data_IF_285779526181
#
_entry.id   IF_285779526181
#
_cell.length_a   1.000
_cell.length_b   1.000
_cell.length_c   1.000
_cell.angle_alpha   90.00
_cell.angle_beta   90.00
_cell.angle_gamma   90.00
#
_symmetry.space_group_name_H-M   'P 1'
#
loop_
_entity.id
_entity.type
_entity.pdbx_description
1 polymer ?
#
# COMPACT_ATOMS: atom_id res chain seq x y z
N UNK A 1 14.83 -12.40 18.24
CA UNK A 1 15.68 -11.03 18.45
C UNK A 1 15.90 -9.88 19.11
N UNK A 2 16.42 -9.05 19.95
CA UNK A 2 16.31 -8.32 20.30
C UNK A 2 16.65 -6.93 19.57
N UNK A 3 15.51 -5.61 20.44
CA UNK A 3 15.86 -4.33 19.55
C UNK A 3 17.41 -3.89 19.18
N UNK A 4 18.13 -4.78 20.26
CA UNK A 4 19.75 -4.44 19.97
C UNK A 4 20.35 -4.84 18.33
N UNK A 5 20.04 -5.67 17.56
CA UNK A 5 20.39 -6.13 16.08
C UNK A 5 19.57 -4.84 15.14
N UNK A 6 18.71 -4.19 15.55
CA UNK A 6 18.22 -3.24 14.86
C UNK A 6 18.96 -1.84 14.77
N UNK A 7 19.81 -1.58 16.03
CA UNK A 7 20.24 -0.63 16.27
C UNK A 7 21.36 0.52 15.09
N UNK A 8 22.34 -0.79 14.79
CA UNK A 8 23.10 0.02 13.71
C UNK A 8 22.68 0.36 12.69
N UNK A 9 21.37 -0.43 11.90
CA UNK A 9 20.51 0.07 10.85
C UNK A 9 19.89 0.98 10.80
N UNK A 10 19.45 1.08 11.99
CA UNK A 10 18.94 2.47 12.43
C UNK A 10 19.66 3.96 12.21
N UNK A 11 20.81 3.48 13.25
CA UNK A 11 21.67 4.61 13.34
C UNK A 11 22.41 5.27 11.68
N UNK A 12 22.30 4.32 10.80
CA UNK A 12 22.83 4.51 9.77
C UNK A 12 21.66 5.15 8.57
N UNK A 13 20.48 4.69 8.73
CA UNK A 13 19.51 5.28 7.53
C UNK A 13 19.21 6.58 8.31
N UNK A 14 19.35 7.03 9.93
CA UNK A 14 18.92 8.67 10.38
C UNK A 14 20.23 8.85 10.38
N UNK A 15 21.63 8.68 9.65
CA UNK A 15 22.56 9.30 10.45
C UNK A 15 22.74 9.86 11.71
N UNK A 16 22.63 9.30 12.67
CA UNK A 16 22.59 9.41 14.21
C UNK A 16 23.70 8.21 15.31
N UNK A 17 24.38 8.60 15.97
CA UNK A 17 24.90 7.38 16.77
C UNK A 17 24.15 6.24 17.03
N UNK A 18 25.02 4.79 17.02
CA UNK A 18 24.10 3.99 17.99
C UNK A 18 23.66 4.03 19.33
N UNK A 19 24.07 4.28 20.01
CA UNK A 19 24.28 4.53 21.36
C UNK A 19 22.94 5.47 21.62
N UNK A 20 22.59 6.26 20.64
CA UNK A 20 21.00 7.57 20.79
C UNK A 20 20.02 6.68 20.64
N UNK A 21 20.07 5.82 19.23
CA UNK A 21 19.04 5.09 19.33
C UNK A 21 18.77 4.18 20.14
N UNK A 22 19.87 3.35 20.97
CA UNK A 22 20.07 2.41 22.41
C UNK A 22 19.07 3.06 23.24
N UNK A 23 19.81 4.18 23.67
CA UNK A 23 18.86 5.03 25.01
C UNK A 23 17.01 5.55 24.47
N UNK A 24 17.36 5.76 22.82
CA UNK A 24 15.56 5.70 22.73
C UNK A 24 14.95 4.75 22.98
N UNK A 25 15.45 3.85 22.31
CA UNK A 25 14.64 1.62 22.10
C UNK A 25 14.33 1.90 23.60
N UNK A 26 15.27 2.18 24.58
CA UNK A 26 15.08 1.67 25.90
C UNK A 26 14.11 2.78 26.84
N UNK A 27 14.16 3.86 26.51
CA UNK A 27 13.40 4.68 27.33
C UNK A 27 11.73 4.51 26.65
N UNK A 28 11.51 4.23 25.25
CA UNK A 28 10.60 3.71 24.39
C UNK A 28 9.33 2.48 24.84
N UNK A 29 10.67 1.59 25.33
CA UNK A 29 10.10 0.32 26.12
C UNK A 29 9.83 0.03 27.44
N UNK A 30 10.06 1.44 28.00
CA UNK A 30 9.90 1.62 29.56
C UNK A 30 8.64 2.73 29.82
N UNK A 31 7.74 2.51 28.53
CA UNK A 31 7.08 3.49 28.63
C UNK A 31 6.99 4.83 28.53
N UNK A 32 8.28 5.35 28.15
CA UNK A 32 8.28 6.90 27.95
C UNK A 32 7.36 7.56 26.79
N UNK A 33 7.06 8.51 26.83
CA UNK A 33 6.76 9.43 25.68
C UNK A 33 7.42 10.27 24.56
N UNK A 34 7.19 10.27 23.66
CA UNK A 34 8.46 11.40 22.62
C UNK A 34 8.32 12.60 23.39
N UNK A 35 7.51 13.27 23.63
CA UNK A 35 7.84 14.69 24.41
C UNK A 35 8.77 14.58 25.70
N UNK A 36 8.26 13.40 26.22
CA UNK A 36 9.36 13.38 27.51
C UNK A 36 11.01 13.04 26.96
N UNK A 37 11.08 12.34 26.53
CA UNK A 37 12.46 11.54 25.81
C UNK A 37 13.00 13.18 25.55
N UNK A 38 12.60 13.54 24.48
CA UNK A 38 12.91 15.05 23.82
C UNK A 38 13.23 16.07 24.77
N UNK A 39 12.15 16.51 25.36
CA UNK A 39 12.63 17.34 26.85
C UNK A 39 13.47 17.29 28.29
N UNK A 40 13.20 15.77 28.80
CA UNK A 40 13.55 15.33 29.74
C UNK A 40 15.22 14.39 29.79
N UNK A 41 15.28 13.82 28.88
CA UNK A 41 16.40 12.79 28.09
C UNK A 41 17.04 13.06 27.55
N UNK A 42 17.42 14.63 27.35
CA UNK A 42 18.33 15.16 26.50
C UNK A 42 19.76 14.50 27.01
N UNK A 43 20.33 14.49 27.21
CA UNK A 43 21.57 13.71 27.89
C UNK A 43 22.02 12.15 27.53
N UNK A 44 20.80 11.68 27.59
CA UNK A 44 20.96 10.54 27.36
C UNK A 44 20.75 10.35 25.81
N UNK A 45 19.88 11.09 25.06
CA UNK A 45 20.25 11.09 23.28
C UNK A 45 20.68 11.91 22.98
N UNK A 46 21.83 12.37 23.47
CA UNK A 46 22.41 13.28 22.95
C UNK A 46 21.64 14.34 22.24
N UNK A 47 20.32 14.98 22.65
CA UNK A 47 19.73 16.01 22.75
C UNK A 47 19.02 16.04 20.92
N UNK A 48 18.59 14.97 20.68
CA UNK A 48 17.90 14.77 19.45
C UNK A 48 16.24 15.63 20.02
N UNK A 49 15.76 16.21 19.25
CA UNK A 49 13.97 16.09 19.21
C UNK A 49 13.29 15.49 19.02
N UNK A 50 11.65 16.07 19.26
CA UNK A 50 10.45 15.02 18.62
C UNK A 50 10.75 14.21 17.48
N UNK A 51 10.83 15.11 16.40
CA UNK A 51 11.02 14.25 15.32
C UNK A 51 11.83 12.93 14.93
N UNK A 52 12.77 13.23 15.40
CA UNK A 52 14.29 11.92 15.22
C UNK A 52 13.52 11.26 16.30
N UNK A 53 13.44 11.37 17.50
CA UNK A 53 13.10 10.36 18.16
C UNK A 53 11.55 9.50 17.73
N UNK A 54 10.31 9.91 16.66
CA UNK A 54 9.53 9.62 16.04
C UNK A 54 10.31 8.82 15.28
N UNK A 55 10.78 9.03 14.28
CA UNK A 55 11.58 8.46 13.45
C UNK A 55 12.14 6.73 14.15
N UNK A 56 12.73 7.18 14.70
CA UNK A 56 13.35 6.16 15.64
C UNK A 56 12.34 5.05 16.11
N UNK A 57 11.69 5.42 16.69
CA UNK A 57 10.22 4.72 16.95
C UNK A 57 9.19 3.49 15.76
N UNK A 58 9.43 4.79 15.02
CA UNK A 58 8.26 4.27 13.63
C UNK A 58 9.23 3.20 13.07
N UNK A 59 10.69 3.41 12.75
CA UNK A 59 11.75 2.42 12.10
C UNK A 59 11.61 1.15 13.52
N UNK A 60 11.88 1.37 14.10
CA UNK A 60 11.39 -0.05 15.51
C UNK A 60 10.59 -0.79 15.05
N UNK A 61 9.86 -0.61 15.00
CA UNK A 61 8.16 -0.77 14.98
C UNK A 61 8.29 -1.50 13.54
N UNK A 62 8.60 -0.52 12.41
CA UNK A 62 8.92 -1.65 11.48
C UNK A 62 9.68 -2.76 11.48
N UNK A 63 10.65 -2.58 12.09
CA UNK A 63 11.83 -4.00 11.73
C UNK A 63 11.24 -4.72 12.75
N UNK A 64 10.28 -4.64 13.43
CA UNK A 64 9.58 -5.68 14.87
C UNK A 64 8.74 -6.23 13.80
N UNK A 65 7.91 -5.77 12.85
CA UNK A 65 7.35 -6.48 12.19
C UNK A 65 7.71 -7.14 10.96
N UNK A 66 8.78 -7.32 10.09
CA UNK A 66 9.34 -7.86 9.87
C UNK A 66 10.19 -8.96 10.42
N UNK A 67 10.84 -8.60 11.89
CA UNK A 67 11.54 -9.72 12.70
C UNK A 67 9.89 -10.74 12.97
N UNK A 68 8.95 -10.45 13.11
CA UNK A 68 7.56 -11.18 13.85
C UNK A 68 7.25 -11.98 12.26
N UNK A 69 6.98 -11.21 11.34
CA UNK A 69 6.72 -12.00 10.11
C UNK A 69 8.32 -13.75 9.70
N UNK A 70 9.23 -12.99 10.04
CA UNK A 70 10.18 -13.95 9.47
C UNK A 70 10.33 -15.19 10.60
N UNK A 71 10.00 -14.63 12.09
CA UNK A 71 10.02 -15.89 12.47
C UNK A 71 8.57 -16.72 12.19
N UNK A 72 7.61 -16.04 12.19
CA UNK A 72 6.51 -17.11 12.01
C UNK A 72 6.88 -17.67 10.26
N UNK A 73 7.15 -17.18 9.06
CA UNK A 73 7.62 -17.71 8.47
C UNK A 73 8.43 -18.97 8.41
N UNK A 74 9.79 -18.73 9.40
CA UNK A 74 10.55 -19.74 9.43
C UNK A 74 9.92 -21.14 10.50
N UNK A 75 9.15 -20.56 11.28
CA UNK A 75 8.39 -21.80 11.82
C UNK A 75 7.33 -22.68 11.00
N UNK A 76 6.47 -21.82 10.13
CA UNK A 76 5.87 -22.60 9.32
C UNK A 76 6.46 -23.36 8.50
N UNK A 77 8.09 -22.91 7.75
CA UNK A 77 8.88 -23.81 7.34
C UNK A 77 8.96 -24.93 7.70
N UNK A 78 9.94 -25.21 8.93
CA UNK A 78 10.34 -26.04 9.86
C UNK A 78 9.33 -27.29 9.76
N UNK A 79 8.02 -26.45 10.35
CA UNK A 79 6.69 -26.97 10.53
C UNK A 79 6.00 -28.17 9.58
N UNK A 80 6.21 -27.65 8.18
CA UNK A 80 5.61 -28.33 7.30
C UNK A 80 7.19 -28.91 6.47
N UNK A 81 8.41 -28.93 7.06
CA UNK A 81 9.49 -29.91 7.01
C UNK A 81 9.98 -29.25 5.29
N UNK A 82 9.93 -28.31 5.11
CA UNK A 82 9.89 -27.58 3.69
C UNK A 82 11.83 -26.19 4.02
N UNK A 83 11.85 -26.77 5.60
CA UNK A 83 13.25 -25.49 5.88
C UNK A 83 13.91 -26.16 5.44
N UNK A 84 14.95 -25.97 4.27
CA UNK A 84 16.72 -25.81 3.96
C UNK A 84 17.65 -24.97 4.14
N UNK A 85 19.08 -25.33 4.76
CA UNK A 85 19.81 -24.20 4.73
C UNK A 85 19.89 -23.04 3.91
N UNK A 86 19.54 -23.54 2.37
CA UNK A 86 19.61 -22.30 1.45
C UNK A 86 18.47 -21.45 1.72
N UNK A 87 17.13 -22.27 2.27
CA UNK A 87 16.19 -21.50 2.17
C UNK A 87 15.75 -20.45 3.39
N UNK A 88 16.67 -21.40 4.65
CA UNK A 88 16.73 -20.34 5.74
C UNK A 88 17.75 -19.30 5.36
N UNK A 89 18.99 -19.08 5.09
CA UNK A 89 19.54 -18.32 4.44
C UNK A 89 18.73 -16.95 3.72
N UNK A 90 18.19 -17.56 2.91
CA UNK A 90 17.16 -16.43 1.86
C UNK A 90 16.06 -15.71 2.73
N UNK A 91 14.97 -16.37 3.97
CA UNK A 91 14.78 -15.76 4.72
C UNK A 91 15.45 -14.87 5.88
N UNK A 92 16.59 -15.15 6.36
CA UNK A 92 17.39 -14.15 6.96
C UNK A 92 18.07 -12.82 6.63
N UNK A 93 18.25 -13.26 5.24
CA UNK A 93 18.81 -12.03 4.51
C UNK A 93 17.87 -10.94 4.02
N UNK A 94 16.26 -11.05 3.61
CA UNK A 94 15.37 -10.65 3.22
C UNK A 94 15.04 -9.27 4.02
N UNK A 95 15.06 -8.13 3.16
CA UNK A 95 15.49 -6.74 4.39
C UNK A 95 14.25 -6.24 4.50
N UNK A 96 13.01 -6.67 3.46
CA UNK A 96 11.14 -5.97 3.37
C UNK A 96 10.38 -7.22 3.44
N UNK A 97 9.13 -7.01 3.95
CA UNK A 97 8.04 -7.36 4.26
C UNK A 97 7.72 -8.20 2.64
N UNK A 98 8.20 -7.64 1.91
CA UNK A 98 7.22 -8.00 0.65
C UNK A 98 8.32 -9.17 -0.05
N UNK A 99 10.22 -9.22 -0.07
CA UNK A 99 10.59 -10.08 -0.30
C UNK A 99 9.98 -11.57 0.82
N UNK A 100 9.93 -11.19 1.93
CA UNK A 100 9.88 -12.34 3.09
C UNK A 100 8.66 -12.87 2.27
N UNK A 101 7.46 -12.42 1.91
CA UNK A 101 6.16 -12.54 1.44
C UNK A 101 6.43 -13.25 0.36
N UNK A 102 7.44 -12.50 -0.58
CA UNK A 102 7.65 -13.73 -1.70
C UNK A 102 8.50 -14.85 -1.91
N UNK A 103 9.43 -14.56 -0.79
CA UNK A 103 10.21 -16.31 -0.59
C UNK A 103 8.90 -17.32 -0.07
N UNK A 104 7.54 -16.67 0.52
CA UNK A 104 7.00 -18.05 1.38
C UNK A 104 6.28 -18.18 0.47
N UNK A 105 5.94 -17.41 -0.60
CA UNK A 105 4.47 -17.02 -1.23
C UNK A 105 4.28 -19.33 -1.94
N UNK A 106 5.28 -19.83 -2.40
CA UNK A 106 4.85 -21.45 -2.65
C UNK A 106 4.44 -22.07 -1.71
N UNK A 107 4.88 -22.14 -0.20
CA UNK A 107 4.67 -22.45 1.09
C UNK A 107 3.33 -22.14 1.68
N UNK A 108 2.91 -21.12 1.09
CA UNK A 108 1.59 -20.98 2.01
C UNK A 108 0.94 -21.99 1.47
N UNK A 109 -0.39 -22.01 2.32
CA UNK A 109 -1.57 -23.18 2.40
C UNK A 109 -2.18 -22.03 1.44
N UNK A 110 -2.65 -22.86 0.02
CA UNK A 110 -3.00 -22.23 -0.95
C UNK A 110 -4.66 -22.97 -1.05
N UNK A 111 -5.67 -21.55 -1.67
CA UNK A 111 -6.71 -22.46 -2.06
C UNK A 111 -6.82 -23.03 -3.16
N UNK A 112 -8.07 -24.34 -3.27
CA UNK A 112 -7.56 -24.83 -4.57
C UNK A 112 -7.72 -23.94 -5.79
N UNK A 113 -6.57 -23.91 -6.07
CA UNK A 113 -6.39 -22.88 -8.19
C UNK A 113 -6.23 -24.32 -8.87
N UNK A 114 -6.46 -23.32 -10.12
CA UNK A 114 -6.40 -24.08 -11.19
C UNK A 114 -4.86 -25.19 -11.30
N UNK A 115 -3.84 -24.71 -11.08
CA UNK A 115 -2.83 -25.06 -10.57
C UNK A 115 -2.76 -26.51 -9.78
N UNK A 116 -3.18 -26.32 -8.90
CA UNK A 116 -3.81 -27.19 -7.99
C UNK A 116 -4.18 -28.38 -8.57
N UNK A 117 -5.42 -28.16 -9.23
CA UNK A 117 -6.70 -28.92 -9.65
C UNK A 117 -5.91 -30.12 -10.96
N UNK A 118 -4.93 -28.70 -11.88
CA UNK A 118 -4.02 -29.51 -12.83
C UNK A 118 -3.40 -30.38 -11.90
N UNK A 119 -2.39 -30.50 -11.12
CA UNK A 119 -1.49 -31.36 -10.21
C UNK A 119 -2.18 -32.48 -9.59
N UNK A 120 -3.37 -32.37 -8.93
CA UNK A 120 -4.41 -33.31 -8.56
C UNK A 120 -4.84 -34.51 -9.82
N UNK A 121 -4.70 -33.94 -10.98
CA UNK A 121 -4.64 -34.54 -11.94
C UNK A 121 -3.40 -35.05 -12.35
N UNK A 122 -2.56 -35.11 -12.27
CA UNK A 122 -1.36 -35.83 -12.68
C UNK A 122 -0.41 -34.89 -13.67
N UNK A 123 -0.97 -33.59 -14.14
CA UNK A 123 -0.43 -32.99 -15.11
C UNK A 123 1.26 -32.15 -14.86
N UNK A 124 1.44 -32.49 -13.65
CA UNK A 124 2.88 -31.83 -13.02
C UNK A 124 4.09 -32.35 -14.17
N UNK A 125 4.08 -33.59 -14.32
CA UNK A 125 5.52 -34.05 -14.83
C UNK A 125 5.52 -33.60 -16.18
N UNK A 126 4.51 -33.41 -16.66
CA UNK A 126 3.79 -32.71 -18.24
C UNK A 126 4.29 -31.30 -18.02
N UNK A 127 4.11 -30.59 -17.05
CA UNK A 127 4.28 -28.98 -17.11
C UNK A 127 5.92 -28.88 -16.88
N UNK A 128 6.53 -30.15 -16.24
CA UNK A 128 8.06 -29.56 -15.66
C UNK A 128 8.37 -29.83 -17.23
N UNK A 129 7.98 -30.94 -18.41
CA UNK A 129 8.71 -31.25 -19.30
C UNK A 129 8.37 -30.27 -20.55
N UNK A 130 7.35 -29.71 -20.41
CA UNK A 130 7.18 -28.24 -21.19
C UNK A 130 8.08 -27.15 -20.75
N UNK A 131 8.06 -26.82 -19.38
CA UNK A 131 8.92 -26.13 -18.80
C UNK A 131 10.75 -26.09 -19.15
N UNK A 132 11.20 -27.04 -19.19
CA UNK A 132 12.38 -27.50 -19.70
C UNK A 132 13.08 -27.17 -21.15
N UNK A 133 11.94 -26.83 -22.39
CA UNK A 133 12.30 -26.62 -23.69
C UNK A 133 13.02 -27.14 -23.86
N UNK A 134 13.24 -28.63 -24.40
CA UNK A 134 14.20 -29.40 -24.85
C UNK A 134 13.86 -29.68 -26.52
N UNK A 135 12.50 -28.84 -26.71
CA UNK A 135 12.36 -29.40 -28.53
C UNK A 135 11.25 -30.57 -28.75
N UNK A 136 10.57 -30.93 -27.26
CA UNK A 136 9.51 -31.95 -27.53
C UNK A 136 8.57 -31.18 -28.52
N UNK A 137 7.65 -32.26 -28.84
CA UNK A 137 6.43 -31.91 -29.31
C UNK A 137 5.32 -31.91 -28.29
N UNK A 138 4.77 -30.72 -27.57
CA UNK A 138 3.60 -30.94 -26.24
C UNK A 138 2.60 -31.22 -26.97
N UNK A 139 2.28 -31.29 -28.43
CA UNK A 139 0.71 -32.35 -28.37
C UNK A 139 0.66 -33.66 -28.61
N UNK A 140 1.85 -34.49 -28.91
CA UNK A 140 2.40 -35.25 -28.77
C UNK A 140 2.25 -35.93 -26.91
N UNK A 141 3.13 -35.11 -26.43
CA UNK A 141 3.84 -35.41 -24.95
C UNK A 141 2.25 -35.49 -24.45
N UNK A 142 1.21 -34.65 -24.76
CA UNK A 142 0.33 -34.15 -23.88
C UNK A 142 -0.74 -35.54 -24.38
N UNK A 143 -0.44 -36.69 -24.97
CA UNK A 143 -1.37 -37.79 -25.16
C UNK A 143 -1.48 -38.56 -24.02
N UNK A 144 -0.04 -38.63 -23.41
CA UNK A 144 -0.08 -39.73 -22.44
C UNK A 144 -0.24 -39.03 -21.33
N UNK A 145 -1.12 -38.11 -20.94
CA UNK A 145 -1.72 -37.40 -19.23
C UNK A 145 -3.31 -37.38 -20.09
N UNK A 146 -3.57 -37.81 -20.99
CA UNK A 146 -5.15 -37.82 -21.20
C UNK A 146 -6.30 -39.01 -20.25
N UNK A 147 -6.73 -38.84 -19.35
CA UNK A 147 -7.27 -39.57 -18.43
C UNK A 147 -8.85 -38.80 -18.06
N UNK A 148 -10.16 -39.52 -18.90
CA UNK A 148 -11.41 -38.59 -18.76
C UNK A 148 -11.56 -39.44 -17.17
N UNK A 149 -10.89 -40.27 -16.26
CA UNK A 149 -11.59 -40.12 -15.04
C UNK A 149 -11.15 -39.10 -13.99
N UNK A 150 -9.96 -38.96 -14.70
CA UNK A 150 -9.43 -37.60 -13.90
C UNK A 150 -10.14 -36.15 -14.25
N UNK A 151 -11.18 -36.32 -15.61
CA UNK A 151 -11.39 -35.04 -16.36
C UNK A 151 -10.27 -34.65 -17.05
N UNK A 152 -9.66 -35.11 -17.65
CA UNK A 152 -8.54 -34.80 -18.88
C UNK A 152 -9.62 -35.37 -19.94
N UNK A 153 -10.08 -34.70 -21.07
CA UNK A 153 -10.65 -35.35 -21.89
C UNK A 153 -10.08 -35.00 -22.79
N UNK A 154 -9.19 -34.48 -23.33
CA UNK A 154 -8.17 -34.33 -24.65
C UNK A 154 -7.42 -33.73 -24.35
N UNK A 155 -6.25 -33.80 -25.20
CA UNK A 155 -4.48 -32.96 -25.41
C UNK A 155 -4.78 -31.68 -24.95
N UNK A 156 -5.33 -31.16 -25.22
CA UNK A 156 -5.70 -29.49 -24.76
C UNK A 156 -6.00 -29.23 -23.28
N UNK A 157 -6.71 -29.99 -22.74
CA UNK A 157 -7.12 -29.98 -21.64
C UNK A 157 -6.01 -30.63 -20.81
N UNK A 158 -5.16 -31.68 -21.11
CA UNK A 158 -3.58 -31.76 -20.48
C UNK A 158 -2.61 -30.73 -20.76
N UNK A 159 -2.71 -29.63 -21.85
CA UNK A 159 -1.47 -28.84 -22.00
C UNK A 159 -2.45 -27.72 -21.20
N UNK A 160 -4.15 -27.35 -21.25
CA UNK A 160 -4.30 -26.30 -20.40
C UNK A 160 -3.89 -26.82 -18.80
N UNK A 161 -3.63 -27.37 -18.35
CA UNK A 161 -4.21 -27.53 -16.76
C UNK A 161 -2.45 -27.58 -16.71
N UNK A 162 -1.33 -27.81 -17.76
CA UNK A 162 0.15 -27.85 -17.76
C UNK A 162 0.54 -26.53 -17.97
N UNK A 163 -0.14 -25.56 -18.38
CA UNK A 163 0.23 -24.03 -18.10
C UNK A 163 -0.25 -23.50 -17.34
N UNK A 164 -1.75 -24.33 -16.50
CA UNK A 164 -1.65 -23.55 -15.57
C UNK A 164 -0.50 -23.73 -14.26
N UNK A 165 -0.15 -24.66 -14.15
CA UNK A 165 0.82 -25.22 -13.39
C UNK A 165 2.01 -24.05 -13.76
N UNK A 166 2.77 -23.82 -14.87
CA UNK A 166 3.35 -22.95 -15.51
C UNK A 166 3.23 -21.73 -15.08
N UNK A 167 2.12 -21.11 -15.02
CA UNK A 167 1.70 -19.75 -14.71
C UNK A 167 1.55 -19.56 -13.25
N UNK A 168 1.49 -20.52 -12.37
CA UNK A 168 1.36 -20.51 -10.42
C UNK A 168 3.22 -20.60 -10.52
N UNK A 169 3.84 -21.01 -11.36
CA UNK A 169 5.45 -21.30 -10.73
C UNK A 169 5.93 -20.22 -11.15
N UNK A 170 5.85 -19.01 -12.75
CA UNK A 170 6.15 -18.16 -13.21
C UNK A 170 5.63 -17.03 -11.89
N UNK A 171 4.21 -16.90 -11.33
CA UNK A 171 3.66 -15.73 -10.31
C UNK A 171 4.99 -16.47 -9.24
N UNK A 172 4.88 -17.18 -8.71
CA UNK A 172 5.86 -17.77 -7.74
C UNK A 172 7.00 -17.66 -7.84
N UNK A 173 7.94 -17.25 -8.79
CA UNK A 173 9.00 -17.08 -8.69
C UNK A 173 9.63 -15.66 -8.05
N UNK A 174 10.66 -15.66 -7.59
CA UNK A 174 11.38 -14.25 -6.60
C UNK A 174 11.94 -13.44 -7.84
N UNK A 175 12.61 -13.81 -8.98
CA UNK A 175 13.11 -12.89 -9.76
C UNK A 175 11.86 -12.41 -10.25
N UNK A 176 11.34 -12.69 -11.11
CA UNK A 176 10.00 -12.28 -11.83
C UNK A 176 8.75 -11.82 -11.10
N UNK A 177 8.49 -12.06 -10.03
CA UNK A 177 8.00 -10.86 -9.08
C UNK A 177 8.42 -9.28 -8.56
N UNK A 178 10.33 -9.64 -8.46
CA UNK A 178 11.05 -8.36 -8.45
C UNK A 178 11.35 -7.70 -8.93
N UNK A 179 11.13 -8.08 -11.09
CA UNK A 179 11.57 -7.64 -12.13
C UNK A 179 9.57 -6.62 -12.23
N UNK A 180 8.99 -7.19 -12.01
CA UNK A 180 7.62 -6.54 -12.51
C UNK A 180 7.20 -5.82 -11.39
N UNK A 181 7.50 -5.64 -10.33
CA UNK A 181 7.62 -4.66 -9.28
C UNK A 181 8.00 -3.66 -9.59
N UNK A 182 9.31 -3.95 -9.57
CA UNK A 182 9.92 -2.75 -10.07
C UNK A 182 9.53 -1.98 -11.44
N UNK A 183 8.88 -2.49 -12.47
CA UNK A 183 8.36 -2.65 -13.49
C UNK A 183 6.79 -1.04 -13.11
N UNK A 184 6.47 -2.08 -12.16
CA UNK A 184 5.36 -1.28 -11.84
C UNK A 184 5.82 0.20 -11.21
N UNK A 185 6.42 0.29 -10.11
CA UNK A 185 6.88 1.21 -8.94
C UNK A 185 7.77 2.57 -10.23
N UNK A 186 8.37 1.78 -11.36
CA UNK A 186 8.72 3.04 -12.08
C UNK A 186 8.26 3.24 -13.41
N UNK A 187 7.14 2.51 -13.91
CA UNK A 187 6.76 2.75 -15.03
C UNK A 187 5.33 2.36 -15.41
N UNK A 188 4.37 2.19 -14.30
CA UNK A 188 3.02 2.09 -13.68
C UNK A 188 2.19 3.52 -14.18
N UNK A 189 1.14 3.65 -14.90
CA UNK A 189 0.42 4.60 -15.07
C UNK A 189 -1.02 4.00 -14.54
N UNK A 190 -0.87 5.18 -13.52
CA UNK A 190 -2.62 5.44 -13.28
C UNK A 190 -3.83 6.61 -14.09
N UNK A 191 -4.73 5.31 -14.51
CA UNK A 191 -5.55 5.38 -15.00
C UNK A 191 -6.92 5.38 -14.29
N UNK A 192 -8.00 6.51 -14.14
CA UNK A 192 -8.94 6.86 -13.47
C UNK A 192 -10.02 7.01 -14.57
N UNK A 193 -11.40 6.29 -14.59
CA UNK A 193 -12.57 6.50 -15.39
C UNK A 193 -13.56 6.56 -14.44
N UNK A 194 -14.60 7.11 -14.99
CA UNK A 194 -15.92 6.91 -14.22
C UNK A 194 -16.48 5.67 -14.37
N UNK A 195 -17.47 5.26 -13.86
CA UNK A 195 -17.74 3.99 -13.76
C UNK A 195 -19.70 3.88 -14.63
N UNK A 196 -19.52 3.10 -15.05
CA UNK A 196 -20.79 3.52 -16.40
C UNK A 196 -21.92 3.69 -15.93
N UNK A 197 -22.92 5.39 -15.79
CA UNK A 197 -24.44 5.15 -14.80
C UNK A 197 -24.11 6.02 -14.04
N UNK A 198 -23.13 6.36 -13.77
CA UNK A 198 -22.06 7.30 -12.07
C UNK A 198 -22.00 8.83 -12.58
N UNK A 199 -22.15 9.13 -13.74
CA UNK A 199 -22.06 10.26 -14.01
C UNK A 199 -22.02 11.81 -13.18
N UNK A 200 -23.63 11.63 -13.08
CA UNK A 200 -24.46 12.70 -12.69
C UNK A 200 -24.14 12.60 -10.55
N UNK A 201 -24.23 11.53 -10.29
CA UNK A 201 -23.97 11.33 -9.02
C UNK A 201 -22.48 11.63 -8.39
N UNK A 202 -21.57 11.51 -9.63
CA UNK A 202 -20.30 11.91 -9.41
C UNK A 202 -19.52 13.14 -9.83
N UNK A 203 -20.62 14.33 -10.05
CA UNK A 203 -20.34 15.46 -10.35
C UNK A 203 -18.35 16.11 -9.35
N UNK A 204 -18.98 15.94 -8.67
CA UNK A 204 -17.13 16.00 -7.84
C UNK A 204 -15.85 15.87 -8.33
N UNK A 205 -15.91 14.38 -8.69
CA UNK A 205 -14.46 13.62 -9.46
C UNK A 205 -14.79 14.12 -10.90
N UNK A 206 -15.74 15.20 -11.49
CA UNK A 206 -15.41 15.10 -12.89
C UNK A 206 -14.54 15.54 -13.63
N UNK A 207 -13.07 16.07 -12.94
CA UNK A 207 -11.98 15.94 -13.47
C UNK A 207 -10.76 14.53 -13.38
N UNK A 208 -11.61 13.56 -12.64
CA UNK A 208 -11.03 12.17 -13.28
C UNK A 208 -11.77 10.75 -14.06
N UNK A 209 -13.13 11.85 -14.21
CA UNK A 209 -13.67 10.78 -15.45
C UNK A 209 -12.94 9.97 -16.55
N UNK A 210 -11.96 10.72 -16.51
CA UNK A 210 -10.68 10.75 -17.64
C UNK A 210 -9.79 10.81 -17.94
N UNK A 211 -9.57 10.53 -16.66
CA UNK A 211 -7.40 10.30 -16.30
C UNK A 211 -6.56 9.52 -16.36
N UNK A 212 -5.52 10.10 -16.84
CA UNK A 212 -4.38 9.17 -17.18
C UNK A 212 -3.04 10.00 -16.62
N UNK A 213 -2.24 9.41 -16.20
CA UNK A 213 -0.75 10.13 -15.38
C UNK A 213 0.27 8.85 -15.11
N UNK A 214 1.67 9.20 -14.88
CA UNK A 214 2.59 8.11 -14.40
C UNK A 214 2.45 8.18 -12.96
N UNK A 215 2.12 7.03 -12.54
CA UNK A 215 2.51 6.91 -10.77
C UNK A 215 3.45 8.18 -10.16
N UNK A 216 4.43 7.83 -10.61
CA UNK A 216 5.55 8.67 -10.04
C UNK A 216 5.09 9.98 -10.33
N UNK A 217 4.57 10.57 -10.68
CA UNK A 217 4.03 12.00 -11.22
C UNK A 217 2.43 12.18 -10.26
N UNK A 218 2.03 11.45 -9.80
CA UNK A 218 0.64 11.53 -8.86
C UNK A 218 0.87 12.44 -7.74
N UNK A 219 0.44 13.72 -7.59
CA UNK A 219 0.01 14.57 -6.87
C UNK A 219 -0.51 14.04 -5.58
N UNK A 220 -0.09 13.71 -4.40
CA UNK A 220 -0.86 13.65 -2.92
C UNK A 220 -2.50 13.48 -3.46
N UNK A 221 -2.91 14.55 -3.27
CA UNK A 221 -4.40 14.97 -3.01
C UNK A 221 -5.10 14.60 -4.12
N UNK A 222 -4.78 14.41 -5.13
CA UNK A 222 -5.58 13.61 -6.19
C UNK A 222 -5.21 12.03 -5.95
N UNK A 223 -4.28 11.53 -6.17
CA UNK A 223 -4.25 10.50 -5.68
C UNK A 223 -5.71 9.67 -4.25
N UNK A 224 -5.69 10.69 -3.71
CA UNK A 224 -6.47 10.38 -2.10
C UNK A 224 -8.15 10.49 -2.81
N UNK A 225 -7.90 11.60 -3.74
CA UNK A 225 -9.33 11.68 -4.39
C UNK A 225 -9.77 10.60 -5.52
N UNK A 226 -8.89 10.46 -6.03
CA UNK A 226 -9.41 9.04 -7.31
C UNK A 226 -9.77 7.93 -6.21
N UNK A 227 -9.10 7.71 -5.04
CA UNK A 227 -9.17 6.48 -4.24
C UNK A 227 -10.32 6.22 -3.63
N UNK A 228 -11.01 7.96 -2.94
CA UNK A 228 -12.34 8.58 -2.14
C UNK A 228 -13.24 8.28 -3.39
N UNK A 229 -12.86 8.49 -4.39
CA UNK A 229 -14.41 8.55 -5.57
C UNK A 229 -14.25 6.68 -6.05
N UNK A 230 -13.30 5.66 -6.55
CA UNK A 230 -13.60 4.68 -6.21
C UNK A 230 -14.10 3.85 -4.78
N UNK A 231 -13.94 4.10 -3.72
CA UNK A 231 -14.63 3.55 -2.32
C UNK A 231 -15.74 4.33 -2.87
N UNK A 232 -16.36 5.12 -2.88
CA UNK A 232 -17.55 5.53 -3.03
C UNK A 232 -18.24 4.80 -4.45
N UNK A 233 -18.15 3.62 -4.98
CA UNK A 233 -17.79 3.04 -6.50
C UNK A 233 -18.48 4.39 -7.75
N UNK A 234 -17.97 5.30 -7.53
CA UNK A 234 -18.05 6.19 -8.70
C UNK A 234 -16.72 6.18 -9.72
N UNK A 235 -15.60 6.01 -9.08
CA UNK A 235 -14.73 5.34 -10.02
C UNK A 235 -13.92 4.14 -10.25
N UNK A 236 -13.50 4.23 -11.34
CA UNK A 236 -12.73 2.90 -11.28
C UNK A 236 -11.24 3.38 -11.80
N UNK A 237 -10.44 2.43 -10.54
CA UNK A 237 -9.13 3.50 -10.73
C UNK A 237 -8.51 2.24 -11.26
N UNK A 238 -7.51 2.05 -11.73
CA UNK A 238 -6.49 1.03 -12.40
C UNK A 238 -4.90 1.91 -12.16
N UNK A 239 -3.84 0.43 -11.74
CA UNK A 239 -2.60 1.39 -11.93
C UNK A 239 -1.52 -0.25 -12.50
N UNK A 240 -0.98 0.48 -13.54
CA UNK A 240 -0.68 -0.56 -14.92
C UNK A 240 0.16 -0.52 -15.26
N UNK A 241 1.61 -0.61 -15.55
CA UNK A 241 2.73 -0.45 -16.97
C UNK A 241 1.99 -1.26 -18.35
N UNK A 242 2.66 -0.75 -18.95
CA UNK A 242 2.88 -1.04 -20.43
C UNK A 242 2.93 -2.98 -20.43
N UNK A 243 1.62 -3.69 -20.90
CA UNK A 243 1.33 -5.07 -20.84
C UNK A 243 2.24 -5.60 -21.43
N UNK A 244 2.78 -5.57 -22.71
CA UNK A 244 3.62 -6.00 -23.61
C UNK A 244 5.62 -5.89 -22.94
N UNK A 245 5.30 -4.60 -22.75
CA UNK A 245 6.60 -4.73 -21.89
C UNK A 245 6.87 -5.45 -20.47
N UNK A 246 6.17 -6.02 -19.75
CA UNK A 246 5.95 -6.76 -18.61
C UNK A 246 5.74 -7.73 -19.25
N UNK A 247 5.26 -8.56 -20.12
CA UNK A 247 5.17 -9.67 -20.23
C UNK A 247 6.52 -10.54 -21.25
N UNK A 248 6.81 -9.57 -21.97
CA UNK A 248 8.36 -9.64 -22.41
C UNK A 248 9.78 -9.60 -21.33
N UNK A 249 9.71 -8.90 -20.78
CA UNK A 249 10.14 -9.04 -19.13
C UNK A 249 10.33 -10.82 -18.25
N UNK A 250 8.88 -11.01 -18.11
CA UNK A 250 8.44 -12.36 -17.96
C UNK A 250 9.54 -13.59 -19.08
N UNK A 251 9.01 -13.28 -20.47
CA UNK A 251 9.20 -14.36 -21.49
C UNK A 251 10.66 -14.14 -21.39
N UNK A 252 11.62 -12.97 -20.86
CA UNK A 252 12.87 -12.62 -21.05
C UNK A 252 13.98 -13.97 -19.97
N UNK A 253 12.99 -13.91 -18.94
CA UNK A 253 13.47 -14.90 -18.21
C UNK A 253 12.88 -16.91 -17.88
N UNK A 254 11.89 -17.03 -18.67
CA UNK A 254 11.22 -17.61 -19.09
C UNK A 254 11.24 -18.68 -20.26
N UNK A 255 11.36 -18.11 -21.05
CA UNK A 255 11.22 -18.60 -22.51
C UNK A 255 12.87 -19.27 -22.70
N UNK A 256 12.86 -20.38 -23.43
CA UNK A 256 14.31 -20.44 -23.90
C UNK A 256 14.72 -20.74 -25.50
N UNK A 257 13.46 -20.53 -25.75
CA UNK A 257 13.14 -20.98 -27.13
C UNK A 257 12.22 -20.59 -28.31
N UNK A 258 11.71 -21.54 -29.69
CA UNK A 258 11.28 -20.89 -30.52
C UNK A 258 10.25 -22.35 -30.84
N UNK A 259 10.40 -23.47 -29.98
CA UNK A 259 10.00 -24.26 -30.41
C UNK A 259 8.38 -24.94 -30.43
N UNK A 260 7.47 -25.73 -30.08
CA UNK A 260 5.80 -26.11 -29.65
C UNK A 260 6.24 -25.53 -28.56
N UNK A 261 7.13 -26.43 -27.25
CA UNK A 261 6.68 -26.34 -26.06
C UNK A 261 7.88 -24.81 -25.75
N UNK A 262 8.14 -24.46 -26.18
CA UNK A 262 8.68 -22.60 -26.10
C UNK A 262 6.93 -21.56 -26.10
N UNK A 263 7.01 -22.45 -27.15
CA UNK A 263 5.05 -21.22 -27.28
C UNK A 263 4.40 -21.70 -26.14
N UNK A 264 4.51 -23.28 -25.56
CA UNK A 264 3.38 -23.45 -24.23
C UNK A 264 3.80 -22.13 -23.41
N UNK A 265 5.34 -22.45 -23.23
CA UNK A 265 5.58 -21.54 -22.00
C UNK A 265 5.35 -20.12 -22.70
N UNK A 266 5.16 -19.67 -23.05
CA UNK A 266 4.94 -17.75 -23.77
C UNK A 266 3.43 -17.62 -23.46
N UNK A 267 2.53 -18.72 -23.63
CA UNK A 267 0.92 -18.46 -23.12
C UNK A 267 1.04 -18.65 -21.87
N UNK A 268 1.51 -19.49 -21.13
CA UNK A 268 1.78 -19.45 -19.49
C UNK A 268 2.03 -17.99 -19.15
N UNK A 269 2.88 -17.78 -19.58
CA UNK A 269 3.91 -16.65 -19.11
C UNK A 269 2.62 -15.64 -19.31
N UNK A 270 2.15 -15.39 -20.46
CA UNK A 270 1.36 -14.34 -20.77
C UNK A 270 0.06 -14.51 -19.83
N UNK A 271 -0.72 -15.06 -19.53
CA UNK A 271 -1.67 -16.07 -18.40
C UNK A 271 -1.02 -15.54 -17.07
N UNK A 272 0.30 -15.93 -16.47
CA UNK A 272 0.60 -15.87 -15.46
C UNK A 272 0.53 -14.06 -14.97
N UNK A 273 1.17 -13.40 -15.89
CA UNK A 273 0.99 -11.80 -15.81
C UNK A 273 -0.23 -11.21 -15.55
N UNK A 274 -0.92 -11.53 -16.08
CA UNK A 274 -2.53 -10.90 -16.95
C UNK A 274 -3.09 -11.42 -15.43
N UNK A 275 -3.46 -12.87 -14.97
CA UNK A 275 -4.25 -13.64 -14.03
C UNK A 275 -3.74 -13.18 -12.73
N UNK A 276 -2.50 -13.25 -12.59
CA UNK A 276 -1.82 -13.67 -11.40
C UNK A 276 -0.88 -12.08 -10.63
N UNK A 277 0.39 -12.28 -11.29
CA UNK A 277 1.40 -11.06 -11.19
C UNK A 277 0.44 -9.49 -11.26
N UNK A 278 -0.21 -9.65 -12.29
CA UNK A 278 -0.79 -8.06 -12.49
C UNK A 278 -1.24 -7.26 -11.40
N UNK A 279 -2.50 -8.83 -10.78
CA UNK A 279 -3.47 -7.92 -10.13
C UNK A 279 -2.45 -8.10 -8.40
N UNK A 280 -1.74 -9.06 -8.22
CA UNK A 280 -0.43 -9.06 -7.10
C UNK A 280 0.00 -7.28 -7.23
N UNK A 281 0.83 -7.12 -8.05
CA UNK A 281 1.94 -6.40 -8.16
C UNK A 281 0.76 -4.84 -8.38
N UNK A 282 -0.41 -4.58 -9.23
CA UNK A 282 -1.43 -3.58 -8.63
C UNK A 282 -1.75 -3.39 -7.15
N UNK A 283 -1.77 -4.18 -6.58
CA UNK A 283 -2.16 -4.30 -5.06
C UNK A 283 -1.00 -3.75 -4.14
N UNK A 284 0.04 -4.32 -4.80
CA UNK A 284 1.21 -3.54 -4.49
C UNK A 284 1.85 -2.01 -4.14
N UNK A 285 1.67 -1.65 -5.18
CA UNK A 285 1.52 -0.47 -6.10
C UNK A 285 1.14 0.21 -5.40
N UNK A 286 -0.73 0.34 -5.37
CA UNK A 286 -2.22 0.80 -4.76
C UNK A 286 -1.70 1.04 -3.07
N UNK A 287 -1.42 0.30 -2.81
CA UNK A 287 -0.68 0.50 -1.28
C UNK A 287 0.13 1.54 -1.03
N UNK A 288 1.45 1.12 -1.60
CA UNK A 288 2.71 2.36 -1.51
C UNK A 288 2.31 3.65 -1.93
N UNK A 289 1.33 3.47 -3.00
CA UNK A 289 0.60 4.95 -3.46
C UNK A 289 0.00 5.41 -2.51
N UNK A 290 -0.59 5.57 -1.74
CA UNK A 290 -2.01 5.31 -0.69
C UNK A 290 -0.58 6.12 0.41
N UNK A 291 0.79 5.15 0.81
CA UNK A 291 0.84 5.40 2.38
C UNK A 291 1.62 6.59 1.51
N UNK A 292 2.57 6.77 0.57
CA UNK A 292 2.57 7.99 -0.02
C UNK A 292 2.06 9.41 0.50
N UNK A 293 0.72 8.85 -0.24
CA UNK A 293 -0.21 9.96 -0.41
C UNK A 293 -1.03 10.98 0.83
N UNK A 294 -0.91 9.90 1.65
CA UNK A 294 -1.61 9.69 3.06
C UNK A 294 -0.18 10.41 4.16
N UNK A 295 0.93 9.79 4.29
CA UNK A 295 2.16 10.64 4.90
C UNK A 295 2.04 12.19 4.20
N UNK A 296 2.33 12.57 3.01
CA UNK A 296 2.67 13.77 2.63
C UNK A 296 1.29 14.24 2.98
N UNK A 297 -0.23 14.05 2.72
CA UNK A 297 -0.89 14.95 3.28
C UNK A 297 -0.97 15.47 4.68
N UNK A 298 -0.64 14.41 5.62
CA UNK A 298 -0.78 14.51 6.85
C UNK A 298 0.14 15.64 7.59
N UNK A 299 1.52 15.76 6.35
CA UNK A 299 2.44 16.16 6.53
C UNK A 299 2.02 17.67 6.33
N UNK A 300 1.38 18.15 5.52
CA UNK A 300 0.87 19.35 5.26
C UNK A 300 -0.24 19.80 6.37
N UNK A 301 -1.18 18.83 6.35
CA UNK A 301 -2.37 19.34 7.77
C UNK A 301 -1.60 19.49 8.98
N UNK A 302 -1.02 18.76 9.36
CA UNK A 302 0.07 18.81 10.62
C UNK A 302 0.73 20.35 10.84
N UNK A 303 1.20 20.61 9.12
CA UNK A 303 1.93 22.04 9.44
C UNK A 303 0.66 23.19 9.08
N UNK A 304 -0.10 23.01 8.91
CA UNK A 304 -1.27 23.81 8.91
C UNK A 304 -1.99 23.80 10.28
N UNK A 305 -1.73 22.71 11.21
CA UNK A 305 -2.32 22.97 12.81
C UNK A 305 -1.73 23.69 13.49
N UNK A 306 0.01 23.15 13.54
CA UNK A 306 1.04 23.97 14.01
C UNK A 306 0.94 25.69 13.61
N UNK A 307 0.73 25.86 12.75
CA UNK A 307 0.74 27.52 11.97
C UNK A 307 -0.56 27.95 13.09
N UNK A 308 -1.61 27.55 12.90
CA UNK A 308 -2.60 27.49 14.09
C UNK A 308 -2.70 27.69 15.20
N UNK A 309 -2.02 26.81 15.82
CA UNK A 309 -1.88 26.58 17.57
C UNK A 309 -0.71 27.65 17.99
N UNK A 310 0.03 27.87 17.12
CA UNK A 310 1.35 28.81 17.45
C UNK A 310 0.79 30.63 17.25
N UNK A 311 -0.31 30.40 16.25
CA UNK A 311 -1.04 31.40 16.33
C UNK A 311 -0.68 32.51 17.27
N UNK A 312 0.22 33.83 17.50
CA UNK A 312 -0.10 34.90 18.53
C UNK A 312 -1.60 35.18 19.51
N UNK A 313 -1.78 35.21 20.32
CA UNK A 313 -2.79 35.17 21.12
C UNK A 313 -3.14 36.67 21.07
N UNK A 314 -4.43 36.66 21.29
CA UNK A 314 -5.02 38.09 21.27
C UNK A 314 -4.51 38.87 22.62
N UNK A 315 -4.61 38.09 23.34
CA UNK A 315 -4.24 38.22 25.06
C UNK A 315 -5.38 38.43 25.47
N UNK A 316 -5.54 39.20 26.79
CA UNK A 316 -6.39 39.25 27.91
C UNK A 316 -7.75 40.59 27.32
N UNK A 317 -8.40 40.43 26.18
CA UNK A 317 -9.27 41.45 25.80
C UNK A 317 -11.05 41.05 26.08
N UNK A 318 -12.21 42.18 25.94
CA UNK A 318 -13.10 41.60 25.17
C UNK A 318 -13.41 41.17 24.44
N UNK A 319 -13.88 40.13 23.68
CA UNK A 319 -14.17 39.46 22.82
C UNK A 319 -15.63 39.72 22.06
N UNK A 320 -15.97 39.81 20.98
CA UNK A 320 -17.51 39.64 20.29
C UNK A 320 -16.97 38.42 19.23
N UNK A 321 -17.24 37.09 19.90
CA UNK A 321 -17.25 36.17 18.46
C UNK A 321 -18.75 36.33 18.07
N UNK A 322 -18.00 35.64 16.51
CA UNK A 322 -19.07 35.59 15.37
C UNK A 322 -19.13 34.18 14.80
N UNK A 323 -19.82 33.54 14.88
CA UNK A 323 -20.26 31.85 14.03
C UNK A 323 -20.87 32.32 12.71
N UNK A 324 -20.53 32.58 11.84
CA UNK A 324 -21.40 32.93 10.76
C UNK A 324 -22.47 31.76 9.96
N UNK A 325 -23.56 32.06 9.95
CA UNK A 325 -24.66 30.76 9.41
C UNK A 325 -25.91 31.61 8.49
N UNK A 326 -26.35 31.69 7.54
CA UNK A 326 -27.26 31.60 6.41
C UNK A 326 -28.68 31.49 7.08
N UNK A 327 -28.79 29.83 7.12
CA UNK A 327 -30.05 29.53 7.23
C UNK A 327 -30.43 29.41 8.82
N UNK A 328 -29.38 28.96 9.45
CA UNK A 328 -29.44 28.78 10.92
C UNK A 328 -29.26 29.70 12.07
N UNK A 329 -28.85 30.96 11.19
CA UNK A 329 -28.70 32.74 11.61
C UNK A 329 -26.92 32.57 11.99
N UNK A 330 -26.31 33.70 12.53
CA UNK A 330 -25.30 33.86 12.78
C UNK A 330 -25.27 34.13 14.63
N UNK A 331 -24.20 33.18 15.18
CA UNK A 331 -24.33 33.16 16.21
C UNK A 331 -23.29 34.08 16.99
N UNK A 332 -24.06 34.77 18.21
CA UNK A 332 -22.59 35.36 18.81
C UNK A 332 -23.01 35.27 19.96
N UNK A 333 -21.50 35.62 20.52
CA UNK A 333 -20.91 35.63 21.71
C UNK A 333 -20.38 36.74 22.13
N UNK A 334 -20.36 37.16 23.40
CA UNK A 334 -19.87 38.29 24.27
C UNK A 334 -18.95 37.85 25.29
N UNK A 335 -17.50 37.95 25.40
CA UNK A 335 -16.77 37.40 26.47
C UNK A 335 -16.22 38.00 26.93
N UNK A 336 -15.51 38.38 28.50
CA UNK A 336 -14.92 38.83 29.18
C UNK A 336 -13.47 39.22 28.79
N UNK A 337 -12.52 39.98 29.61
CA UNK A 337 -10.93 39.61 29.31
C UNK A 337 -10.38 38.55 29.84
N UNK A 338 -11.12 37.65 30.70
CA UNK A 338 -10.23 35.91 31.13
C UNK A 338 -11.07 34.99 30.46
N UNK A 339 -12.05 36.05 29.45
CA UNK A 339 -12.68 34.68 28.38
C UNK A 339 -14.33 34.07 29.17
N UNK A 340 -14.37 34.51 30.11
CA UNK A 340 -15.53 34.13 30.73
C UNK A 340 -16.98 34.68 29.68
N UNK A 341 -17.93 33.76 29.43
CA UNK A 341 -19.34 33.89 28.39
C UNK A 341 -20.22 35.00 29.65
N UNK A 342 -20.38 35.96 28.30
CA UNK A 342 -21.37 37.08 29.54
C UNK A 342 -22.68 37.03 28.63
N UNK A 343 -22.92 36.75 27.66
CA UNK A 343 -23.97 36.94 26.87
C UNK A 343 -23.74 36.07 25.67
N UNK A 344 -24.78 35.18 25.26
CA UNK A 344 -24.92 34.96 23.93
C UNK A 344 -26.32 34.73 23.21
N UNK A 345 -26.32 34.86 21.26
CA UNK A 345 -27.36 35.44 21.26
C UNK A 345 -27.26 34.63 19.17
N UNK A 346 -28.80 34.10 19.18
CA UNK A 346 -28.16 34.31 17.35
C UNK A 346 -29.52 35.23 16.71
N UNK A 347 -28.47 35.85 15.60
CA UNK A 347 -28.95 37.00 14.57
C UNK A 347 -29.07 36.11 13.23
N UNK A 348 -30.06 37.31 12.78
CA UNK A 348 -30.57 36.68 11.18
C UNK A 348 -30.08 38.21 10.47
N UNK A 349 -29.02 38.57 10.13
CA UNK A 349 -28.50 39.81 9.51
C UNK A 349 -29.09 39.80 7.86
N UNK A 350 -29.30 38.59 7.26
CA UNK A 350 -28.98 37.78 5.92
C UNK A 350 -30.44 37.45 5.41
N UNK A 351 -31.44 37.60 6.09
CA UNK A 351 -33.23 37.25 6.36
C UNK A 351 -34.07 38.64 4.88
N UNK A 352 -33.80 39.60 5.53
CA UNK A 352 -34.36 40.44 4.83
C UNK A 352 -33.71 42.06 5.62
N UNK A 353 -33.59 42.97 4.79
CA UNK A 353 -33.14 44.70 5.34
C UNK A 353 -33.72 44.93 6.95
N UNK A 354 -35.36 44.70 6.60
CA UNK A 354 -35.55 45.28 7.80
C UNK A 354 -35.34 44.25 9.35
N UNK A 355 -34.91 43.17 8.94
CA UNK A 355 -34.39 41.72 9.88
C UNK A 355 -33.04 42.50 10.54
N UNK A 356 -32.11 42.79 8.97
CA UNK A 356 -30.87 43.23 9.34
C UNK A 356 -30.98 44.52 10.34
N UNK A 357 -32.12 45.32 10.18
CA UNK A 357 -32.27 46.58 10.65
C UNK A 357 -32.49 46.49 12.06
N UNK A 358 -33.13 45.17 12.63
CA UNK A 358 -33.38 44.73 13.90
C UNK A 358 -32.22 44.29 14.46
N UNK A 359 -32.21 43.47 13.77
CA UNK A 359 -29.97 42.30 14.65
C UNK A 359 -29.40 43.27 14.55
N UNK A 360 -29.36 44.48 13.88
CA UNK A 360 -28.27 45.96 14.09
C UNK A 360 -28.57 46.56 15.52
N UNK A 361 -30.02 46.72 15.86
CA UNK A 361 -30.30 47.00 17.08
C UNK A 361 -29.98 46.56 18.47
N UNK A 362 -30.27 45.03 18.16
CA UNK A 362 -29.58 43.70 19.59
C UNK A 362 -28.22 43.99 19.31
N UNK A 363 -27.29 44.42 18.58
CA UNK A 363 -25.69 43.93 18.39
C UNK A 363 -25.28 45.09 19.18
N UNK A 364 -25.87 46.49 18.88
CA UNK A 364 -25.42 47.82 19.56
C UNK A 364 -25.78 47.88 21.15
N UNK A 365 -26.33 46.71 21.32
CA UNK A 365 -26.74 46.64 23.04
C UNK A 365 -25.99 45.96 23.53
N UNK A 366 -25.10 45.35 23.24
CA UNK A 366 -24.12 44.36 23.64
C UNK A 366 -22.56 44.18 24.03
#
# INVERSE_FOLDING_TARGET
MTDETFIPKIAGELSINPHQVQAIAGLLAEGSTIPFIARYRKEATGSLDEVVVTAVRDRLDQLREIEDTRTMILGSLEKHGHLTDELRGKVLAADTLAVLNDIYLPFKPKRRTRATIAREKGLEPLAMLILDQTGIDPAAAATEFIDPEKGVDSAEDALAGARDIIAELVNENEQARARIRELFFTKAVVACRVAKGKEEAGAKYRDYFDWSEPLTGVPSHRMLAMRRGENEDILILRILPDEAEAVALLEGLFVKGQGGDSRQVVDAVGDAYKRLLSRSMETEARLAAKQKADAEAIRVFAENLRQLLLSPPLGAKRIMGMDPGFRTGCKVVCLDRQGKLLHNDTVYPLMSEKKAEEEAKKIRLL
#
